data_IF_847485611587
#
_entry.id   IF_847485611587
#
_cell.length_a   1.000
_cell.length_b   1.000
_cell.length_c   1.000
_cell.angle_alpha   90.00
_cell.angle_beta   90.00
_cell.angle_gamma   90.00
#
_symmetry.space_group_name_H-M   'P 1'
#
loop_
_entity.id
_entity.type
_entity.pdbx_description
1 polymer ?
#
# COMPACT_ATOMS: atom_id res chain seq x y z
N UNK A 1 10.62 21.05 -4.10
CA UNK A 1 9.66 19.72 -4.93
C UNK A 1 8.56 19.63 -3.84
N UNK A 2 7.58 19.57 -4.72
CA UNK A 2 6.39 19.21 -4.38
C UNK A 2 5.66 17.95 -3.95
N UNK A 3 5.39 17.08 -2.62
CA UNK A 3 5.74 15.61 -2.90
C UNK A 3 3.91 15.63 -2.19
N UNK A 4 3.02 15.31 -2.71
CA UNK A 4 1.77 14.38 -1.97
C UNK A 4 1.96 12.51 -1.11
N UNK A 5 1.24 13.03 -0.36
CA UNK A 5 1.11 11.49 -0.02
C UNK A 5 -0.26 11.17 -0.44
N UNK A 6 -0.66 9.54 -0.64
CA UNK A 6 -1.73 8.77 -1.32
C UNK A 6 -2.28 7.49 -0.31
N UNK A 7 -3.00 7.42 0.16
CA UNK A 7 -3.63 6.67 0.94
C UNK A 7 -4.76 5.81 0.32
N UNK A 8 -4.67 4.40 0.39
CA UNK A 8 -5.81 3.75 0.36
C UNK A 8 -6.27 3.27 1.16
N UNK A 9 -7.67 3.26 1.64
CA UNK A 9 -8.54 2.90 2.53
C UNK A 9 -9.71 2.71 2.19
N UNK A 10 -10.42 1.77 3.25
CA UNK A 10 -11.58 1.61 3.09
C UNK A 10 -12.13 0.78 4.60
N UNK A 11 -13.48 1.52 4.91
CA UNK A 11 -14.12 0.73 6.47
C UNK A 11 -14.54 -0.75 5.92
N UNK A 12 -14.36 -1.26 6.06
CA UNK A 12 -14.76 -2.87 5.33
C UNK A 12 -16.11 -3.24 6.38
N UNK A 13 -15.99 -2.42 7.44
CA UNK A 13 -17.48 -3.05 8.48
C UNK A 13 -18.61 -1.92 7.79
N UNK A 14 -18.88 -0.48 7.22
CA UNK A 14 -19.24 -0.21 6.62
C UNK A 14 -20.47 -1.23 6.15
N UNK A 15 -21.73 -1.09 6.50
CA UNK A 15 -22.78 -2.18 6.07
C UNK A 15 -23.02 -1.81 4.63
N UNK A 16 -22.51 -0.62 4.30
CA UNK A 16 -23.14 0.29 2.59
C UNK A 16 -21.75 -0.64 1.55
N UNK A 17 -20.66 -0.96 2.26
CA UNK A 17 -19.89 -1.27 1.72
C UNK A 17 -20.11 -3.01 1.69
N UNK A 18 -20.24 -3.42 2.46
CA UNK A 18 -20.56 -4.74 2.50
C UNK A 18 -21.32 -5.76 2.10
N UNK A 19 -22.54 -4.61 1.88
CA UNK A 19 -23.87 -5.19 0.73
C UNK A 19 -23.17 -4.76 -0.81
N UNK A 20 -22.29 -3.84 -1.00
CA UNK A 20 -21.99 -3.65 -2.42
C UNK A 20 -20.98 -4.77 -2.51
N UNK A 21 -19.79 -5.16 -2.22
CA UNK A 21 -19.20 -6.60 -2.21
C UNK A 21 -19.92 -7.73 -2.13
N UNK A 22 -21.02 -7.82 -1.25
CA UNK A 22 -21.79 -9.60 -1.46
C UNK A 22 -22.55 -8.88 -2.42
N UNK A 23 -22.87 -8.19 -3.63
CA UNK A 23 -23.61 -8.05 -4.73
C UNK A 23 -22.75 -8.36 -5.81
N UNK A 24 -21.69 -8.09 -5.66
CA UNK A 24 -20.48 -8.51 -7.08
C UNK A 24 -19.71 -9.37 -6.33
N UNK A 25 -19.49 -10.08 -5.72
CA UNK A 25 -18.96 -11.71 -4.89
C UNK A 25 -19.85 -12.84 -5.13
N UNK A 26 -18.83 -13.62 -5.77
CA UNK A 26 -19.76 -15.23 -5.66
C UNK A 26 -19.32 -15.47 -4.26
N UNK A 27 -20.40 -16.51 -3.47
CA UNK A 27 -19.68 -17.10 -2.31
C UNK A 27 -18.41 -17.75 -2.69
N UNK A 28 -18.06 -18.56 -3.48
CA UNK A 28 -16.59 -18.77 -3.66
C UNK A 28 -15.44 -18.22 -3.30
N UNK A 29 -15.61 -16.85 -3.59
CA UNK A 29 -14.90 -15.59 -3.52
C UNK A 29 -15.01 -14.92 -2.56
N UNK A 30 -15.95 -14.36 -1.90
CA UNK A 30 -16.08 -13.73 -0.70
C UNK A 30 -15.74 -15.14 0.28
N UNK A 31 -15.94 -15.78 0.50
CA UNK A 31 -14.90 -17.25 1.38
C UNK A 31 -13.03 -17.69 0.73
N UNK A 32 -12.63 -16.71 -0.01
CA UNK A 32 -10.95 -17.13 -0.50
C UNK A 32 -10.42 -15.80 0.19
N UNK A 33 -9.70 -16.15 1.55
CA UNK A 33 -9.18 -15.29 2.22
C UNK A 33 -8.28 -14.29 1.20
N UNK A 34 -7.73 -14.88 0.19
CA UNK A 34 -6.50 -14.65 -0.71
C UNK A 34 -7.05 -13.46 -1.41
N UNK A 35 -8.47 -13.19 -1.98
CA UNK A 35 -9.20 -12.41 -3.06
C UNK A 35 -10.09 -11.69 -1.91
N UNK A 36 -10.83 -12.23 -1.22
CA UNK A 36 -12.10 -11.53 -0.36
C UNK A 36 -12.27 -11.50 0.74
N UNK A 37 -11.18 -12.11 1.65
CA UNK A 37 -11.18 -12.11 2.91
C UNK A 37 -11.55 -11.36 3.76
N UNK A 38 -12.85 -11.51 5.08
CA UNK A 38 -13.03 -10.46 5.88
C UNK A 38 -11.99 -9.45 5.98
N UNK A 39 -10.78 -9.93 6.31
CA UNK A 39 -9.72 -9.25 7.13
C UNK A 39 -8.92 -8.18 6.23
N UNK A 40 -9.26 -8.31 5.04
CA UNK A 40 -8.87 -7.56 4.33
C UNK A 40 -9.13 -6.25 4.14
N UNK A 41 -10.65 -5.98 4.73
CA UNK A 41 -11.57 -4.96 4.80
C UNK A 41 -12.22 -4.52 6.24
N UNK A 42 -11.46 -4.79 7.36
CA UNK A 42 -11.74 -4.62 8.74
C UNK A 42 -10.56 -3.40 9.08
N UNK A 43 -10.79 -2.60 9.64
CA UNK A 43 -10.83 -1.52 10.33
C UNK A 43 -10.50 -1.04 11.67
N UNK A 44 -9.10 -1.29 12.13
CA UNK A 44 -9.04 -0.71 13.67
C UNK A 44 -9.17 0.73 14.22
N UNK A 45 -9.20 1.35 12.91
CA UNK A 45 -8.90 2.97 13.26
C UNK A 45 -7.10 2.76 12.59
N UNK A 46 -6.63 1.77 11.79
CA UNK A 46 -5.39 1.79 11.64
C UNK A 46 -4.81 3.67 10.42
N UNK A 47 -5.80 3.59 9.85
CA UNK A 47 -5.70 5.44 8.76
C UNK A 47 -5.62 6.41 9.48
N UNK A 48 -6.28 6.75 11.42
CA UNK A 48 -5.86 7.33 12.10
C UNK A 48 -4.34 7.56 12.64
N UNK A 49 -3.55 6.82 12.52
CA UNK A 49 -2.27 6.37 13.28
C UNK A 49 -1.45 6.80 11.45
N UNK A 50 -1.63 5.87 10.35
CA UNK A 50 -0.96 6.56 9.21
C UNK A 50 -1.02 7.63 9.10
N UNK A 51 -2.19 8.50 8.76
CA UNK A 51 -2.44 10.00 9.14
C UNK A 51 -1.29 10.71 9.80
N UNK A 52 -1.33 10.29 11.46
CA UNK A 52 -1.08 11.22 12.31
C UNK A 52 0.92 10.49 12.22
N UNK A 53 0.80 9.80 11.68
CA UNK A 53 2.64 9.13 11.56
C UNK A 53 2.88 10.42 10.25
N UNK A 54 2.55 10.66 9.25
CA UNK A 54 3.04 11.53 8.66
C UNK A 54 3.20 12.78 9.07
N UNK A 55 1.97 13.07 9.76
CA UNK A 55 1.94 15.34 10.52
C UNK A 55 3.40 14.90 11.26
N UNK A 56 3.54 13.96 11.88
CA UNK A 56 4.81 13.87 12.74
C UNK A 56 5.94 13.79 12.58
N UNK A 57 6.50 12.33 11.59
CA UNK A 57 7.27 12.49 10.76
C UNK A 57 7.67 12.84 9.24
N UNK A 58 7.32 13.58 8.75
CA UNK A 58 7.30 13.74 7.22
C UNK A 58 5.99 14.65 7.26
N UNK A 59 6.07 16.19 8.25
CA UNK A 59 5.61 17.05 7.98
C UNK A 59 5.41 18.16 6.70
N UNK A 60 6.70 17.73 5.92
CA UNK A 60 7.14 18.38 4.55
C UNK A 60 6.21 18.17 3.14
N UNK A 61 5.25 17.05 3.67
CA UNK A 61 4.25 16.41 2.81
C UNK A 61 3.23 17.41 2.58
N UNK A 62 3.25 18.27 1.45
CA UNK A 62 1.97 18.76 0.26
C UNK A 62 0.82 18.65 1.07
N UNK A 63 0.24 17.60 0.86
CA UNK A 63 -1.02 17.11 0.95
C UNK A 63 -1.51 15.88 1.00
N UNK A 64 -2.32 14.97 1.63
CA UNK A 64 -2.97 13.58 1.75
C UNK A 64 -3.93 13.48 1.27
N UNK A 65 -3.45 12.58 0.17
CA UNK A 65 -5.20 12.16 -0.31
C UNK A 65 -5.29 10.75 0.22
N UNK A 66 -6.78 10.63 0.33
CA UNK A 66 -7.29 9.52 1.02
C UNK A 66 -8.18 8.71 0.03
N UNK A 67 -7.61 7.66 -0.48
CA UNK A 67 -8.51 7.07 -2.03
C UNK A 67 -9.66 6.23 -1.02
N UNK A 68 -10.86 6.01 -0.93
CA UNK A 68 -11.97 5.21 -0.70
C UNK A 68 -13.42 5.61 -1.88
N UNK A 69 -14.34 4.74 -0.84
CA UNK A 69 -15.33 4.24 -1.94
C UNK A 69 -16.29 4.48 -1.18
N UNK A 70 -16.62 5.83 -1.56
CA UNK A 70 -17.78 6.81 -0.89
C UNK A 70 -18.12 6.89 0.30
N UNK A 71 -16.95 6.80 1.65
CA UNK A 71 -16.77 6.48 2.78
C UNK A 71 -16.01 8.14 3.18
N UNK A 72 -16.27 8.22 4.66
CA UNK A 72 -15.05 9.40 4.90
C UNK A 72 -14.27 8.71 6.43
N UNK A 73 -13.61 8.78 6.55
CA UNK A 73 -12.51 8.40 7.67
C UNK A 73 -13.22 9.38 9.19
N UNK A 74 -13.23 10.81 8.66
CA UNK A 74 -14.21 11.82 9.72
C UNK A 74 -12.72 11.91 11.12
N UNK A 75 -11.61 12.78 9.58
CA UNK A 75 -9.91 12.88 10.52
C UNK A 75 -10.18 14.37 11.54
N UNK A 76 -10.82 14.93 11.30
CA UNK A 76 -11.05 16.49 11.49
C UNK A 76 -10.59 16.66 12.95
N UNK A 77 -11.75 15.89 13.78
CA UNK A 77 -11.12 15.93 15.02
C UNK A 77 -10.30 15.77 15.51
N UNK A 78 -10.02 14.26 15.52
CA UNK A 78 -8.77 13.99 15.66
C UNK A 78 -7.56 14.86 15.22
N UNK A 79 -7.41 15.32 14.05
CA UNK A 79 -6.31 16.30 14.25
C UNK A 79 -5.80 17.61 14.79
N UNK A 80 -7.29 18.01 14.81
CA UNK A 80 -7.35 19.38 15.45
C UNK A 80 -6.88 19.31 16.83
N UNK A 81 -7.21 17.95 17.31
CA UNK A 81 -6.97 17.41 18.99
C UNK A 81 -4.87 17.33 18.98
N UNK A 82 -4.64 16.67 18.01
CA UNK A 82 -3.42 16.18 18.14
C UNK A 82 -2.48 17.17 17.31
N UNK A 83 -2.81 17.51 16.84
CA UNK A 83 -1.95 18.51 16.03
C UNK A 83 -2.37 20.03 16.10
N UNK A 84 -2.37 20.54 17.26
CA UNK A 84 -3.65 21.57 17.50
C UNK A 84 -2.64 22.90 16.63
N UNK A 85 -0.95 23.11 16.52
CA UNK A 85 -0.63 24.35 15.56
C UNK A 85 -0.59 23.79 14.16
N UNK A 86 -1.58 22.87 13.80
CA UNK A 86 -1.55 22.49 12.14
C UNK A 86 -1.05 21.36 11.85
N UNK A 87 -1.68 20.79 10.90
CA UNK A 87 -1.76 19.68 10.26
C UNK A 87 -1.55 19.58 8.51
N UNK A 88 -1.26 18.73 8.16
CA UNK A 88 -0.90 18.89 6.69
C UNK A 88 -2.64 18.70 5.79
N UNK A 89 -2.40 19.14 4.85
CA UNK A 89 -4.47 19.04 4.64
C UNK A 89 -4.31 17.74 3.54
N UNK A 90 -5.88 17.17 4.13
CA UNK A 90 -5.92 16.53 3.95
C UNK A 90 -7.61 16.24 3.15
N UNK A 91 -7.34 15.10 1.80
CA UNK A 91 -8.62 15.38 1.37
C UNK A 91 -9.27 13.72 1.08
N UNK A 92 -10.28 13.71 0.84
CA UNK A 92 -10.66 12.15 0.70
C UNK A 92 -11.38 12.22 -0.69
N UNK A 93 -10.35 11.22 -1.44
CA UNK A 93 -11.06 10.96 -3.18
C UNK A 93 -11.81 10.28 -3.20
N UNK A 94 -12.97 10.09 -3.84
CA UNK A 94 -13.81 8.69 -4.11
C UNK A 94 -13.52 8.25 -5.69
N UNK A 95 -13.53 6.89 -5.64
CA UNK A 95 -12.98 5.93 -6.71
C UNK A 95 -13.92 6.30 -7.94
N UNK A 96 -15.00 6.76 -8.14
CA UNK A 96 -15.42 7.68 -9.25
C UNK A 96 -14.55 8.63 -9.74
N UNK A 97 -13.81 9.32 -9.13
CA UNK A 97 -12.87 10.62 -9.33
C UNK A 97 -12.05 9.85 -10.27
N UNK A 98 -11.39 8.96 -9.50
CA UNK A 98 -10.40 8.14 -10.46
C UNK A 98 -10.50 7.05 -11.66
N UNK A 99 -11.72 7.29 -12.01
CA UNK A 99 -11.99 5.91 -12.73
C UNK A 99 -12.99 6.85 -13.68
N UNK A 100 -12.74 8.20 -13.51
CA UNK A 100 -13.53 8.65 -14.47
C UNK A 100 -13.34 8.57 -16.10
N UNK A 101 -14.49 8.29 -16.85
CA UNK A 101 -14.11 7.52 -18.46
C UNK A 101 -13.63 5.91 -18.19
N UNK A 102 -13.95 5.19 -17.13
CA UNK A 102 -13.59 3.75 -16.54
C UNK A 102 -14.39 3.35 -15.11
N UNK A 103 -15.71 4.30 -15.71
CA UNK A 103 -17.54 3.65 -14.48
C UNK A 103 -17.48 2.10 -14.52
N UNK A 104 -17.63 1.68 -15.61
CA UNK A 104 -18.10 0.10 -15.66
C UNK A 104 -17.56 -0.74 -14.98
N UNK A 105 -16.11 -0.23 -14.56
CA UNK A 105 -15.12 -1.38 -13.50
C UNK A 105 -15.79 -1.33 -12.21
N UNK A 106 -16.40 -0.50 -11.72
CA UNK A 106 -16.89 -0.16 -10.62
C UNK A 106 -18.30 -0.66 -10.20
N UNK A 107 -18.47 -1.07 -8.58
CA UNK A 107 -17.31 -1.01 -8.06
C UNK A 107 -16.38 -2.01 -7.74
N UNK A 108 -15.09 -1.86 -7.44
CA UNK A 108 -14.17 -2.26 -7.17
C UNK A 108 -13.67 -2.65 -6.17
N UNK A 109 -13.11 -3.95 -5.46
CA UNK A 109 -13.08 -4.08 -3.69
C UNK A 109 -11.16 -5.04 -4.49
N UNK A 110 -10.65 -4.16 -5.04
CA UNK A 110 -9.50 -4.90 -5.71
C UNK A 110 -8.67 -3.64 -5.31
N UNK A 111 -7.17 -3.66 -4.18
CA UNK A 111 -6.75 -2.52 -4.29
C UNK A 111 -5.51 -2.38 -5.49
N UNK A 112 -5.17 -3.37 -6.10
CA UNK A 112 -4.34 -3.41 -7.56
C UNK A 112 -5.26 -2.36 -8.52
N UNK A 113 -6.34 -2.97 -8.44
CA UNK A 113 -7.04 -1.98 -9.67
C UNK A 113 -6.98 -0.50 -9.55
N UNK A 114 -7.46 -0.32 -7.79
CA UNK A 114 -7.24 1.24 -7.24
C UNK A 114 -6.11 1.31 -7.66
N UNK A 115 -5.38 1.14 -6.97
CA UNK A 115 -3.42 1.43 -7.20
C UNK A 115 -3.10 1.97 -8.69
N UNK A 116 -3.91 1.34 -9.49
CA UNK A 116 -3.61 1.58 -11.04
C UNK A 116 -4.24 3.08 -11.53
N UNK A 117 -4.80 3.25 -10.62
CA UNK A 117 -5.58 4.53 -11.08
C UNK A 117 -5.12 5.74 -10.33
N UNK A 118 -4.60 5.73 -9.26
CA UNK A 118 -4.22 7.08 -8.38
C UNK A 118 -3.38 8.19 -8.27
N UNK A 119 -3.13 7.51 -9.69
CA UNK A 119 -2.12 9.19 -10.50
C UNK A 119 -2.76 9.69 -11.45
N UNK A 120 -4.74 9.42 -11.26
CA UNK A 120 -5.53 10.07 -11.48
C UNK A 120 -5.70 11.12 -10.34
N UNK A 121 -5.93 11.28 -9.58
CA UNK A 121 -5.76 12.11 -8.20
C UNK A 121 -5.92 13.65 -9.34
N UNK A 122 -7.09 14.84 -9.42
CA UNK A 122 -6.92 16.06 -9.38
C UNK A 122 -6.00 16.82 -8.66
N UNK A 123 -5.31 17.96 -9.39
CA UNK A 123 -3.79 18.07 -8.54
C UNK A 123 -2.94 17.44 -7.93
N UNK A 124 -2.72 16.51 -8.07
CA UNK A 124 -1.95 15.02 -7.79
C UNK A 124 -0.60 15.80 -8.24
N UNK A 125 0.43 15.87 -7.04
CA UNK A 125 1.82 16.64 -7.59
C UNK A 125 2.66 15.29 -8.72
N UNK A 126 3.44 15.87 -9.18
CA UNK A 126 4.49 14.67 -10.11
C UNK A 126 5.37 13.48 -9.16
N UNK A 127 5.43 14.12 -8.01
CA UNK A 127 6.61 13.34 -6.64
C UNK A 127 4.97 13.05 -5.76
N UNK A 128 4.89 11.61 -5.57
CA UNK A 128 3.62 10.82 -4.72
C UNK A 128 4.20 9.85 -4.10
N UNK A 129 3.70 9.53 -2.63
CA UNK A 129 4.04 8.34 -1.96
C UNK A 129 2.54 7.62 -1.47
N UNK A 130 2.94 6.87 -2.07
CA UNK A 130 1.53 5.85 -2.01
C UNK A 130 1.94 4.87 -0.67
N UNK A 131 0.63 4.81 -0.07
CA UNK A 131 0.82 4.21 1.25
C UNK A 131 -0.51 2.92 1.65
N UNK A 132 -0.37 2.64 2.23
CA UNK A 132 -2.14 1.20 2.86
C UNK A 132 -1.87 1.90 4.06
N UNK A 133 -2.84 1.56 4.22
CA UNK A 133 -3.61 2.01 6.19
C UNK A 133 -2.67 1.43 7.07
N UNK A 134 -2.47 0.31 6.90
CA UNK A 134 -1.77 -0.29 7.73
C UNK A 134 -0.16 -0.36 7.84
N UNK A 135 0.04 0.97 7.15
CA UNK A 135 1.67 1.76 7.11
C UNK A 135 1.79 2.69 7.70
N UNK A 136 2.99 2.66 8.87
CA UNK A 136 3.10 4.13 9.50
C UNK A 136 4.91 4.33 9.68
N UNK A 137 5.07 5.82 9.06
CA UNK A 137 6.13 6.22 10.12
C UNK A 137 6.14 5.78 11.34
N UNK A 138 7.64 5.42 11.50
CA UNK A 138 8.16 4.91 13.22
C UNK A 138 8.83 6.31 13.38
N UNK A 139 9.80 7.35 12.21
CA UNK A 139 10.49 7.70 13.17
C UNK A 139 11.06 9.10 11.70
N UNK A 140 11.30 10.09 11.86
CA UNK A 140 11.68 11.25 10.92
C UNK A 140 12.25 10.80 10.02
N UNK A 141 11.74 11.11 8.51
CA UNK A 141 11.80 10.73 7.12
C UNK A 141 11.84 12.50 5.97
N UNK A 142 12.72 12.49 5.71
CA UNK A 142 13.17 13.20 4.09
C UNK A 142 13.02 13.20 3.13
N UNK A 143 12.58 14.04 1.81
CA UNK A 143 12.26 13.89 0.89
C UNK A 143 13.06 12.59 -0.13
N UNK A 144 14.53 12.77 0.07
CA UNK A 144 15.64 11.78 -0.32
C UNK A 144 15.71 10.07 0.33
N UNK A 145 14.71 10.08 1.34
CA UNK A 145 14.15 8.60 2.11
C UNK A 145 13.27 7.88 0.83
N UNK A 146 13.02 9.08 -0.01
CA UNK A 146 12.03 8.63 -1.41
C UNK A 146 12.37 8.65 -2.42
N UNK A 147 13.13 9.69 -2.68
CA UNK A 147 13.19 10.65 -4.27
C UNK A 147 15.19 10.78 -4.05
N UNK A 148 15.40 10.48 -5.52
CA UNK A 148 16.94 11.09 -5.75
C UNK A 148 16.49 12.31 -6.56
N UNK A 149 18.10 12.83 -6.55
CA UNK A 149 18.20 14.15 -7.78
C UNK A 149 17.07 13.82 -9.00
N UNK A 150 17.43 12.27 -9.46
CA UNK A 150 16.95 11.59 -11.17
C UNK A 150 16.23 10.60 -10.64
N UNK A 151 15.41 10.34 -9.92
CA UNK A 151 14.60 9.33 -9.55
C UNK A 151 13.96 8.95 -8.41
N UNK A 152 13.72 7.57 -8.05
CA UNK A 152 12.98 7.35 -6.96
C UNK A 152 13.79 5.77 -6.01
N UNK A 153 13.35 5.95 -5.18
CA UNK A 153 13.70 5.13 -4.10
C UNK A 153 12.94 4.11 -3.92
N UNK A 154 13.46 2.74 -4.07
CA UNK A 154 12.86 1.40 -3.60
C UNK A 154 13.36 0.56 -3.02
N UNK A 155 12.69 0.50 -1.94
CA UNK A 155 12.79 -0.30 -0.54
C UNK A 155 12.86 -1.94 -1.62
N UNK A 156 13.85 -2.63 -1.70
CA UNK A 156 13.67 -4.19 -2.06
C UNK A 156 14.76 -4.54 -1.42
N UNK A 157 14.53 -5.70 -0.74
CA UNK A 157 15.54 -6.77 -0.28
C UNK A 157 16.28 -7.23 -1.19
N UNK A 158 16.13 -7.59 -2.49
CA UNK A 158 16.94 -8.35 -3.12
C UNK A 158 16.07 -8.34 -4.44
N UNK A 159 17.45 -8.45 -5.52
CA UNK A 159 17.20 -8.37 -7.17
C UNK A 159 16.88 -10.18 -7.06
N UNK A 160 15.75 -10.87 -7.89
CA UNK A 160 15.41 -12.21 -7.73
C UNK A 160 15.18 -12.28 -9.29
N UNK A 161 16.06 -13.24 -9.95
CA UNK A 161 16.17 -13.67 -11.27
C UNK A 161 14.34 -14.06 -11.46
N UNK A 162 14.16 -13.90 -12.86
CA UNK A 162 13.07 -14.01 -13.42
C UNK A 162 12.27 -15.54 -13.47
N UNK A 163 13.45 -16.07 -13.93
CA UNK A 163 13.52 -17.45 -14.89
C UNK A 163 13.45 -18.36 -13.00
N UNK A 164 14.15 -17.76 -12.18
CA UNK A 164 14.03 -18.70 -11.25
C UNK A 164 12.71 -18.49 -10.58
N UNK A 165 12.32 -17.15 -10.29
CA UNK A 165 11.13 -16.75 -9.58
C UNK A 165 9.75 -17.79 -10.12
N UNK A 166 9.67 -17.79 -11.98
CA UNK A 166 8.89 -18.30 -12.80
C UNK A 166 8.76 -19.77 -12.13
N UNK A 167 10.32 -20.18 -12.15
CA UNK A 167 10.12 -22.02 -12.04
C UNK A 167 9.76 -22.16 -10.57
N UNK A 168 9.95 -21.59 -9.42
CA UNK A 168 9.37 -21.85 -8.38
C UNK A 168 7.50 -21.20 -8.20
N UNK A 169 7.06 -20.94 -8.88
CA UNK A 169 5.93 -20.69 -8.81
C UNK A 169 5.07 -21.63 -9.69
N UNK A 170 5.60 -22.46 -10.96
CA UNK A 170 5.61 -22.92 -11.77
C UNK A 170 5.38 -24.19 -10.86
N UNK A 171 6.36 -24.49 -9.81
CA UNK A 171 6.12 -25.68 -9.19
C UNK A 171 5.07 -25.79 -7.82
N UNK A 172 4.67 -24.32 -7.68
CA UNK A 172 3.95 -24.20 -6.58
C UNK A 172 2.81 -24.62 -7.28
N UNK A 173 2.03 -24.18 -8.09
CA UNK A 173 1.07 -24.51 -8.97
C UNK A 173 0.69 -26.18 -9.22
N UNK A 174 1.88 -26.80 -9.49
CA UNK A 174 2.28 -28.49 -9.67
C UNK A 174 1.28 -28.97 -8.51
N UNK A 175 1.71 -28.51 -7.45
CA UNK A 175 1.21 -28.88 -6.05
C UNK A 175 -0.08 -28.56 -5.88
N UNK A 176 -0.78 -28.16 -6.63
CA UNK A 176 -2.31 -27.93 -6.65
C UNK A 176 -2.91 -26.56 -5.78
N UNK A 177 -1.78 -26.16 -5.45
CA UNK A 177 -2.62 -24.97 -4.47
C UNK A 177 -2.60 -23.33 -5.67
N UNK A 178 -4.08 -22.76 -5.84
CA UNK A 178 -4.71 -22.16 -6.71
C UNK A 178 -4.54 -20.74 -6.35
N UNK A 179 -3.34 -20.33 -4.98
CA UNK A 179 -3.55 -19.27 -3.95
C UNK A 179 -3.13 -17.96 -4.98
N UNK A 180 -3.84 -17.11 -5.04
CA UNK A 180 -3.11 -16.19 -6.04
C UNK A 180 -2.13 -15.26 -5.01
N UNK A 181 -1.01 -15.12 -5.32
CA UNK A 181 0.16 -14.52 -4.58
C UNK A 181 0.47 -12.92 -4.90
N UNK A 182 1.05 -12.94 -4.56
CA UNK A 182 2.06 -10.84 -4.60
C UNK A 182 3.41 -11.61 -5.71
N UNK A 183 3.79 -12.63 -6.00
CA UNK A 183 4.51 -12.80 -6.82
C UNK A 183 4.17 -12.89 -8.00
N UNK A 184 3.02 -13.62 -8.77
CA UNK A 184 2.14 -13.32 -9.60
C UNK A 184 2.21 -12.14 -10.12
N UNK A 185 1.93 -11.09 -9.29
CA UNK A 185 1.33 -9.52 -10.01
C UNK A 185 2.61 -8.92 -10.33
N UNK A 186 4.14 -9.23 -9.40
CA UNK A 186 5.31 -8.82 -9.78
C UNK A 186 6.07 -9.81 -11.26
N UNK A 187 5.57 -10.67 -11.32
CA UNK A 187 6.12 -11.52 -12.62
C UNK A 187 5.39 -10.88 -13.71
N UNK A 188 4.02 -10.25 -13.49
CA UNK A 188 3.02 -9.95 -14.46
C UNK A 188 3.74 -8.49 -15.38
N UNK A 189 4.31 -7.83 -14.12
CA UNK A 189 4.83 -6.38 -14.17
C UNK A 189 5.96 -6.56 -15.21
N UNK A 190 6.83 -7.66 -14.66
CA UNK A 190 8.41 -8.25 -15.32
C UNK A 190 8.04 -8.20 -16.74
N UNK A 191 6.68 -9.21 -17.12
CA UNK A 191 6.31 -9.87 -18.15
C UNK A 191 6.34 -8.51 -19.49
N UNK A 192 5.88 -7.53 -18.87
CA UNK A 192 4.95 -6.44 -19.67
C UNK A 192 6.33 -5.42 -20.14
N UNK A 193 7.16 -5.74 -19.56
CA UNK A 193 8.82 -5.10 -19.89
C UNK A 193 9.94 -5.99 -20.90
N UNK A 194 9.16 -6.84 -21.60
CA UNK A 194 9.64 -8.22 -22.12
C UNK A 194 10.29 -9.29 -21.42
N UNK A 195 9.80 -9.97 -20.44
CA UNK A 195 10.69 -10.46 -19.64
C UNK A 195 11.76 -10.27 -18.85
N UNK A 196 11.48 -8.69 -18.38
CA UNK A 196 12.87 -8.26 -17.49
C UNK A 196 13.68 -9.32 -16.83
N UNK A 197 14.60 -9.49 -16.30
CA UNK A 197 15.44 -10.22 -16.28
C UNK A 197 15.50 -10.52 -14.90
N UNK A 198 15.02 -9.56 -13.52
CA UNK A 198 14.41 -9.76 -12.66
C UNK A 198 13.33 -9.00 -11.98
N UNK A 199 12.58 -9.18 -10.79
CA UNK A 199 11.57 -9.34 -10.18
C UNK A 199 12.39 -8.31 -8.82
N UNK A 200 11.60 -7.75 -8.51
CA UNK A 200 12.24 -7.10 -7.12
C UNK A 200 11.41 -7.33 -5.91
N UNK A 201 11.88 -7.55 -4.79
CA UNK A 201 11.57 -8.78 -3.80
C UNK A 201 10.68 -7.36 -2.62
N UNK A 202 10.05 -6.33 -3.05
CA UNK A 202 9.44 -4.88 -2.22
C UNK A 202 9.36 -5.39 -1.50
N UNK A 203 9.90 -4.46 -0.30
CA UNK A 203 8.89 -4.75 1.31
C UNK A 203 7.96 -3.90 1.20
N UNK A 204 7.14 -4.30 2.30
CA UNK A 204 5.73 -3.39 3.01
C UNK A 204 6.56 -1.81 3.57
N UNK A 205 6.72 -1.31 2.72
CA UNK A 205 7.15 0.17 2.82
C UNK A 205 6.41 1.14 1.97
N UNK A 206 6.15 2.14 2.25
CA UNK A 206 5.69 3.61 1.75
C UNK A 206 6.73 3.40 -0.41
N UNK A 207 5.69 3.38 -0.98
CA UNK A 207 6.48 3.55 -2.48
C UNK A 207 6.54 4.94 -2.86
N UNK A 208 7.42 5.12 -3.30
CA UNK A 208 8.10 6.98 -3.96
C UNK A 208 7.77 6.10 -5.35
N UNK A 209 6.41 7.35 -5.83
CA UNK A 209 5.84 7.20 -7.48
C UNK A 209 6.04 8.28 -8.36
N UNK A 210 6.12 8.42 -9.60
CA UNK A 210 6.25 9.50 -10.62
C UNK A 210 4.56 9.56 -10.84
N UNK A 211 4.17 10.42 -11.20
CA UNK A 211 2.55 10.79 -11.72
C UNK A 211 2.96 10.50 -13.31
N UNK A 212 3.87 11.12 -14.02
CA UNK A 212 4.03 11.04 -15.82
C UNK A 212 4.42 9.69 -15.86
N UNK A 213 4.93 8.98 -14.77
CA UNK A 213 5.21 7.81 -15.46
C UNK A 213 3.96 7.32 -15.88
N UNK A 214 2.71 6.99 -15.03
CA UNK A 214 1.48 6.48 -14.99
C UNK A 214 0.91 6.76 -16.59
N UNK A 215 1.07 8.40 -16.50
CA UNK A 215 0.46 8.90 -17.13
C UNK A 215 1.02 8.43 -19.18
N UNK A 216 2.19 8.35 -18.56
CA UNK A 216 2.88 7.91 -20.30
C UNK A 216 2.95 6.90 -20.47
N UNK A 217 3.22 5.87 -19.81
CA UNK A 217 3.07 4.36 -20.36
C UNK A 217 1.48 4.09 -20.24
N UNK A 218 0.64 4.62 -19.66
CA UNK A 218 -0.86 4.45 -19.73
C UNK A 218 -1.14 4.79 -21.52
N UNK A 219 -1.30 5.83 -21.70
CA UNK A 219 -1.18 6.50 -23.23
C UNK A 219 -1.03 5.87 -24.01
N UNK A 220 0.56 5.31 -23.84
CA UNK A 220 0.79 4.29 -24.86
C UNK A 220 0.58 2.79 -24.73
N UNK A 221 -0.31 2.58 -23.67
CA UNK A 221 -0.40 1.19 -23.27
C UNK A 221 -1.83 1.03 -22.54
N UNK A 222 -2.73 1.59 -23.84
CA UNK A 222 -4.63 1.85 -22.78
C UNK A 222 -5.14 0.54 -22.54
N UNK A 223 -4.57 -0.26 -23.90
CA UNK A 223 -4.96 -1.98 -23.20
C UNK A 223 -4.61 -2.70 -21.73
N UNK A 224 -3.17 -2.16 -22.02
CA UNK A 224 -2.91 -2.62 -20.18
C UNK A 224 -3.26 -2.30 -19.12
N UNK A 225 -3.83 -1.02 -19.48
CA UNK A 225 -4.45 -0.63 -18.21
C UNK A 225 -6.01 -1.27 -18.36
N UNK A 226 -6.63 -1.36 -18.86
CA UNK A 226 -8.21 -1.98 -19.04
C UNK A 226 -8.30 -3.61 -18.38
N UNK A 227 -6.82 -4.04 -18.62
CA UNK A 227 -6.96 -5.25 -18.37
C UNK A 227 -6.49 -5.45 -16.71
N UNK A 228 -6.13 -4.75 -16.47
CA UNK A 228 -5.56 -4.77 -15.15
C UNK A 228 -6.38 -3.84 -14.14
N UNK A 229 -7.41 -3.24 -14.36
CA UNK A 229 -8.62 -2.06 -13.49
C UNK A 229 -9.49 -3.35 -13.72
N UNK A 230 -10.49 -4.42 -15.01
CA UNK A 230 -11.40 -4.55 -14.67
C UNK A 230 -11.74 -5.79 -14.23
N UNK A 231 -10.76 -6.07 -13.29
CA UNK A 231 -11.38 -7.23 -12.00
C UNK A 231 -11.65 -6.47 -11.01
N UNK A 232 -12.92 -6.24 -10.89
CA UNK A 232 -13.83 -6.53 -9.49
C UNK A 232 -12.75 -6.98 -8.16
N UNK A 233 -11.78 -7.96 -8.51
CA UNK A 233 -11.53 -9.09 -7.42
C UNK A 233 -10.02 -9.06 -7.42
N UNK A 234 -9.31 -9.66 -6.64
CA UNK A 234 -7.58 -9.89 -7.18
C UNK A 234 -7.63 -10.92 -8.10
N UNK A 235 -7.10 -10.61 -9.16
CA UNK A 235 -6.81 -11.77 -10.70
C UNK A 235 -5.17 -11.86 -10.42
N UNK A 236 -5.19 -13.22 -11.34
CA UNK A 236 -3.63 -13.49 -11.80
C UNK A 236 -3.16 -13.15 -12.06
N UNK A 237 -4.33 -12.64 -13.35
CA UNK A 237 -3.55 -11.95 -14.35
C UNK A 237 -3.25 -10.33 -14.59
N UNK A 238 -3.50 -9.80 -13.32
CA UNK A 238 -3.01 -8.34 -12.95
C UNK A 238 -1.70 -8.20 -12.62
N UNK A 239 -0.96 -7.50 -12.82
CA UNK A 239 0.34 -6.77 -12.36
C UNK A 239 0.08 -5.56 -11.22
N UNK A 240 1.37 -5.63 -10.67
CA UNK A 240 1.37 -4.99 -9.70
C UNK A 240 2.25 -3.29 -10.62
N UNK A 241 1.63 -2.17 -10.27
CA UNK A 241 1.66 -0.99 -10.87
C UNK A 241 2.87 -0.29 -10.17
N UNK A 242 3.15 -0.75 -9.14
CA UNK A 242 4.59 -0.05 -8.54
C UNK A 242 5.28 -0.88 -9.06
N UNK A 243 5.82 -2.37 -9.02
CA UNK A 243 7.29 -3.16 -9.36
C UNK A 243 6.96 -2.65 -11.09
N UNK A 244 5.86 -2.32 -11.85
CA UNK A 244 5.86 -2.07 -13.05
C UNK A 244 7.21 -0.65 -13.24
N UNK A 245 6.45 0.34 -12.22
CA UNK A 245 7.19 1.54 -12.20
C UNK A 245 8.57 1.72 -12.27
N UNK A 246 9.28 0.51 -10.60
CA UNK A 246 10.10 0.29 -10.22
C UNK A 246 11.33 -0.08 -10.94
N UNK A 247 10.49 -1.49 -11.96
CA UNK A 247 11.65 -2.29 -12.79
C UNK A 247 11.91 -0.73 -13.89
N UNK A 248 10.79 -0.69 -14.82
CA UNK A 248 11.19 0.34 -15.47
C UNK A 248 12.07 1.33 -15.97
N UNK A 249 12.03 1.95 -14.58
CA UNK A 249 12.83 3.25 -14.00
C UNK A 249 14.35 2.69 -13.61
N UNK A 250 14.44 1.31 -12.95
CA UNK A 250 15.12 0.73 -12.85
C UNK A 250 16.33 0.46 -13.64
N UNK A 251 15.51 -0.29 -15.39
CA UNK A 251 15.83 -0.28 -16.44
C UNK A 251 16.91 1.29 -16.98
N UNK A 252 16.23 2.64 -16.77
CA UNK A 252 16.60 3.71 -17.03
C UNK A 252 18.00 3.91 -16.26
N UNK A 253 17.61 3.53 -15.51
CA UNK A 253 19.26 4.33 -14.13
C UNK A 253 18.36 5.29 -13.22
N UNK A 254 17.28 5.31 -13.09
CA UNK A 254 16.36 6.05 -12.53
C UNK A 254 15.55 5.69 -11.12
N UNK A 255 16.04 4.47 -10.98
CA UNK A 255 15.55 3.53 -9.38
C UNK A 255 16.88 3.25 -8.70
N UNK A 256 17.05 3.85 -7.86
CA UNK A 256 17.99 3.68 -6.83
C UNK A 256 17.11 2.56 -5.77
N UNK A 257 18.16 1.07 -5.45
CA UNK A 257 17.09 0.36 -4.55
C UNK A 257 18.13 0.43 -3.43
N UNK A 258 17.69 0.39 -2.09
CA UNK A 258 17.63 0.32 -0.95
C UNK A 258 17.47 -0.66 0.14
N UNK A 259 18.26 -1.02 1.11
CA UNK A 259 17.31 -2.36 2.10
C UNK A 259 16.78 -1.55 2.88
N UNK A 260 15.84 -2.67 3.79
CA UNK A 260 15.08 -2.24 4.78
C UNK A 260 15.83 -2.71 6.06
N UNK A 261 17.08 -3.32 6.66
CA UNK A 261 17.37 -3.79 7.36
C UNK A 261 17.88 -2.62 8.57
N UNK A 262 17.24 -3.13 9.65
CA UNK A 262 17.12 -1.93 10.77
C UNK A 262 15.95 -0.93 10.31
N UNK A 263 15.14 -0.72 9.31
CA UNK A 263 14.32 0.54 8.99
C UNK A 263 12.88 0.34 8.89
N UNK A 264 12.57 -1.25 8.80
CA UNK A 264 11.38 -1.87 9.02
C UNK A 264 10.73 -2.83 10.03
N UNK A 265 9.95 -2.20 11.10
CA UNK A 265 9.03 -2.92 11.34
C UNK A 265 8.21 -3.67 11.06
N UNK A 266 8.12 -4.80 10.44
CA UNK A 266 6.87 -5.97 9.98
C UNK A 266 6.43 -6.59 10.77
N UNK A 267 5.05 -6.49 10.98
CA UNK A 267 4.22 -7.04 12.53
C UNK A 267 3.48 -7.82 11.69
N UNK A 268 3.02 -9.40 11.97
CA UNK A 268 1.98 -9.82 11.83
C UNK A 268 1.00 -10.31 12.47
N UNK A 269 0.28 -9.36 13.05
CA UNK A 269 -0.84 -8.92 14.14
C UNK A 269 -1.37 -10.51 14.53
N UNK A 270 -1.21 -11.70 14.01
CA UNK A 270 -2.23 -13.35 13.67
C UNK A 270 -0.78 -13.71 14.48
N UNK A 271 -0.17 -13.85 14.64
CA UNK A 271 1.17 -14.58 15.75
C UNK A 271 0.86 -14.25 17.02
N UNK A 272 1.62 -14.58 17.99
CA UNK A 272 1.31 -14.93 19.53
C UNK A 272 1.67 -13.77 20.23
N UNK A 273 1.15 -13.30 21.32
CA UNK A 273 1.15 -12.10 22.11
C UNK A 273 2.82 -11.80 22.93
N UNK A 274 3.70 -13.15 22.60
CA UNK A 274 5.00 -13.45 23.28
C UNK A 274 5.96 -12.60 21.90
N UNK A 275 5.15 -12.99 20.37
CA UNK A 275 6.25 -12.42 19.14
C UNK A 275 6.28 -11.45 18.98
N UNK A 276 4.22 -10.49 19.27
CA UNK A 276 4.37 -9.37 19.41
C UNK A 276 5.29 -8.51 20.26
N UNK A 277 5.22 -8.62 21.33
CA UNK A 277 5.96 -8.04 22.36
C UNK A 277 7.46 -7.84 22.10
N UNK A 278 7.84 -9.34 21.67
CA UNK A 278 9.61 -9.41 21.13
C UNK A 278 9.52 -8.27 20.36
N UNK A 279 9.25 -8.54 19.04
CA UNK A 279 9.17 -7.56 17.97
C UNK A 279 8.90 -5.94 18.06
N UNK A 280 8.21 -5.56 19.29
CA UNK A 280 7.66 -4.35 19.63
C UNK A 280 9.24 -3.41 20.82
N UNK A 281 9.59 -4.65 20.91
CA UNK A 281 11.09 -4.27 22.18
C UNK A 281 12.12 -4.38 21.09
N UNK A 282 12.56 -5.08 20.55
CA UNK A 282 13.31 -5.30 19.27
C UNK A 282 13.35 -3.74 18.52
N UNK A 283 12.18 -3.26 18.19
CA UNK A 283 12.04 -2.08 17.22
C UNK A 283 11.90 -1.09 18.06
N UNK A 284 11.78 -0.90 19.56
CA UNK A 284 11.87 -0.08 20.65
C UNK A 284 13.32 0.72 20.58
N UNK A 285 14.28 -0.48 20.76
CA UNK A 285 15.88 -0.61 20.67
C UNK A 285 16.22 0.10 19.41
N UNK A 286 15.61 0.05 18.13
CA UNK A 286 16.45 0.52 17.22
C UNK A 286 15.53 2.22 17.32
N UNK A 287 16.86 2.77 17.08
CA UNK A 287 16.92 4.35 16.90
C UNK A 287 16.29 5.05 15.38
N UNK A 288 16.57 4.04 14.42
CA UNK A 288 16.92 4.44 12.92
C UNK A 288 15.78 3.44 12.08
N UNK A 289 14.74 2.96 13.14
CA UNK A 289 13.53 2.08 12.70
C UNK A 289 12.54 3.53 11.67
N UNK A 290 12.25 3.33 10.46
CA UNK A 290 11.76 4.58 9.79
C UNK A 290 10.37 4.36 9.60
N UNK A 291 10.19 2.72 9.31
CA UNK A 291 9.00 2.49 8.87
C UNK A 291 8.50 1.26 9.53
N UNK A 292 6.76 0.90 9.57
CA UNK A 292 6.15 0.34 10.60
C UNK A 292 5.06 -0.07 9.64
N UNK A 293 4.65 -1.73 9.41
CA UNK A 293 3.56 -2.34 8.86
C UNK A 293 3.10 -3.14 9.58
N UNK A 294 2.09 -3.33 10.17
CA UNK A 294 0.95 -4.02 11.00
C UNK A 294 0.16 -4.18 10.17
N UNK A 295 0.30 -5.85 9.77
CA UNK A 295 -0.78 -5.99 8.94
C UNK A 295 -1.58 -7.05 9.76
N UNK A 296 -2.81 -6.62 9.75
CA UNK A 296 -3.74 -7.66 9.99
C UNK A 296 -3.88 -7.67 11.76
N UNK A 297 -4.54 -6.58 12.20
CA UNK A 297 -4.36 -6.27 13.46
C UNK A 297 -6.05 -6.68 13.88
N UNK A 298 -6.50 -6.45 13.65
CA UNK A 298 -8.23 -7.12 13.65
C UNK A 298 -8.08 -8.63 14.33
N UNK A 299 -6.90 -9.80 13.24
CA UNK A 299 -6.82 -10.74 14.02
C UNK A 299 -5.90 -10.94 15.33
N UNK A 300 -5.35 -10.10 15.50
CA UNK A 300 -4.71 -10.30 17.16
C UNK A 300 -5.55 -10.29 18.27
N UNK A 301 -4.96 -11.34 19.45
CA UNK A 301 -5.71 -11.36 20.99
C UNK A 301 -6.13 -9.72 21.15
N UNK A 302 -6.83 -9.24 21.93
CA UNK A 302 -7.33 -8.14 22.72
C UNK A 302 -6.19 -7.68 23.03
N UNK A 303 -5.29 -8.25 23.72
CA UNK A 303 -4.19 -7.60 24.61
C UNK A 303 -3.37 -7.15 23.06
N UNK A 304 -2.81 -8.34 22.53
CA UNK A 304 -1.94 -8.19 21.08
C UNK A 304 -2.23 -6.79 20.46
N UNK A 305 -3.49 -6.45 20.30
CA UNK A 305 -4.05 -5.22 19.33
C UNK A 305 -3.78 -4.27 20.54
N UNK A 306 -4.01 -4.08 21.49
CA UNK A 306 -3.46 -2.82 22.44
C UNK A 306 -2.22 -2.74 22.73
N UNK A 307 -1.66 -4.06 23.05
CA UNK A 307 -0.01 -4.00 23.22
C UNK A 307 0.48 -2.86 21.71
N UNK A 308 -0.14 -3.17 20.60
CA UNK A 308 0.35 -2.55 18.96
C UNK A 308 -0.22 -1.33 19.18
N UNK A 309 -1.62 -0.32 19.60
CA UNK A 309 -1.99 0.44 19.40
C UNK A 309 -0.85 1.35 20.12
N UNK A 310 -0.94 0.60 21.38
CA UNK A 310 -0.20 1.68 22.34
C UNK A 310 1.21 2.11 22.17
N UNK A 311 1.83 0.83 21.61
CA UNK A 311 3.16 1.04 21.00
C UNK A 311 3.23 2.14 19.65
N UNK A 312 2.26 2.35 19.10
CA UNK A 312 1.73 3.22 18.01
C UNK A 312 1.90 4.58 18.76
N UNK A 313 1.07 4.50 19.05
CA UNK A 313 0.49 6.03 19.74
C UNK A 313 1.99 6.53 20.95
N UNK A 314 2.61 6.00 21.31
CA UNK A 314 3.84 5.98 22.23
C UNK A 314 4.77 6.87 21.20
N UNK A 315 4.84 6.04 19.64
CA UNK A 315 5.98 6.02 18.61
C UNK A 315 5.82 7.47 18.33
N UNK A 316 4.11 7.72 18.20
CA UNK A 316 3.95 8.64 17.49
C UNK A 316 3.92 10.34 18.34
N UNK A 317 3.98 9.51 19.51
CA UNK A 317 3.74 10.88 20.41
C UNK A 317 2.21 11.26 20.38
N UNK A 318 1.25 10.52 20.26
CA UNK A 318 -0.22 10.94 20.39
C UNK A 318 -0.75 11.21 21.69
N UNK A 319 -1.64 11.76 22.01
CA UNK A 319 -2.54 12.35 23.73
C UNK A 319 -2.83 10.76 23.89
N UNK A 320 -3.25 10.60 25.21
CA UNK A 320 -4.53 9.39 25.23
C UNK A 320 -5.31 9.24 25.20
#
# INVERSE_FOLDING_TARGET
>A
MKIDAVITWVDGDDPKHKLKRQAYGSHRILHTDDVAGSTRFRSVGEIFYCVASLNRFAPWINKIYIVTDEQNPQLDSFLSENFPEGHIPVETIDHKVIFRGYEQYLPTFNSISIESMTWRIPGLSEHFIEFNDDLILAAPVTPEDFFTENGVVCYAGKRNSYLVALTRMLKYHRNGTKRITYKHTMLNAAKLLKNHPYILKMHHTPKALLRSFYENYFAENPETLHKNIEHRFRNVHQFNPQELQYLKLYQEGRCELRSVEDNLLYLYAKDSDTYITKKLEHFSSLEGCKFGCFNSIDQASENGCRMIIDWIKERIGLKE
#
